data_IF_605822749829
#
_entry.id   IF_605822749829
#
_cell.length_a   1.000
_cell.length_b   1.000
_cell.length_c   1.000
_cell.angle_alpha   90.00
_cell.angle_beta   90.00
_cell.angle_gamma   90.00
#
_symmetry.space_group_name_H-M   'P 1'
#
loop_
_entity.id
_entity.type
_entity.pdbx_description
1 polymer ?
#
# COMPACT_ATOMS: atom_id res chain seq x y z
N UNK A 1 -17.54 4.81 -22.29
CA UNK A 1 -17.28 3.61 -21.16
C UNK A 1 -16.24 2.86 -20.81
N UNK A 2 -16.26 2.95 -19.39
CA UNK A 2 -14.88 2.44 -18.82
C UNK A 2 -14.66 0.84 -18.42
N UNK A 3 -13.64 0.48 -19.32
CA UNK A 3 -13.11 -0.92 -19.25
C UNK A 3 -12.64 -1.23 -17.91
N UNK A 4 -12.81 -3.05 -17.79
CA UNK A 4 -12.04 -3.79 -16.65
C UNK A 4 -11.05 -3.40 -16.45
N UNK A 5 -9.91 -3.10 -17.38
CA UNK A 5 -8.78 -2.72 -17.34
C UNK A 5 -8.24 -1.44 -16.82
N UNK A 6 -9.05 -0.27 -16.79
CA UNK A 6 -8.99 0.50 -16.36
C UNK A 6 -9.62 0.31 -14.80
N UNK A 7 -10.50 -0.10 -14.63
CA UNK A 7 -10.56 -0.20 -13.15
C UNK A 7 -9.43 -0.84 -12.59
N UNK A 8 -8.88 -1.98 -12.88
CA UNK A 8 -8.20 -2.71 -12.32
C UNK A 8 -7.04 -2.23 -12.48
N UNK A 9 -6.34 -1.18 -13.02
CA UNK A 9 -5.60 -0.38 -13.08
C UNK A 9 -5.41 1.09 -12.44
N UNK A 10 -6.69 1.35 -11.96
CA UNK A 10 -6.32 2.04 -11.04
C UNK A 10 -6.36 1.48 -9.45
N UNK A 11 -7.00 0.68 -9.21
CA UNK A 11 -6.89 -0.16 -7.71
C UNK A 11 -5.58 -0.76 -7.82
N UNK A 12 -4.59 -1.05 -8.61
CA UNK A 12 -3.50 -1.43 -8.38
C UNK A 12 -2.77 -0.37 -8.19
N UNK A 13 -3.09 0.74 -8.46
CA UNK A 13 -2.20 2.00 -7.93
C UNK A 13 -2.08 1.67 -6.27
N UNK A 14 -3.10 1.69 -5.40
CA UNK A 14 -3.29 1.28 -3.96
C UNK A 14 -2.74 0.43 -3.45
N UNK A 15 -2.21 -1.01 -4.24
CA UNK A 15 -1.02 -1.89 -4.02
C UNK A 15 -0.09 -1.40 -4.36
N UNK A 16 0.53 -0.55 -5.38
CA UNK A 16 1.40 -0.18 -5.74
C UNK A 16 1.95 1.02 -4.84
N UNK A 17 1.27 1.96 -4.68
CA UNK A 17 1.50 2.75 -3.16
C UNK A 17 1.99 2.58 -2.00
N UNK A 18 1.24 1.13 -1.50
CA UNK A 18 1.60 0.39 -0.30
C UNK A 18 3.11 0.13 -0.85
N UNK A 19 4.01 -0.85 -1.57
CA UNK A 19 4.85 -1.27 -1.91
C UNK A 19 5.80 -0.04 -1.81
N UNK A 20 5.58 0.69 -2.02
CA UNK A 20 6.07 1.90 -1.93
C UNK A 20 6.37 2.66 -0.44
N UNK A 21 5.60 3.02 0.19
CA UNK A 21 5.52 3.11 2.13
C UNK A 21 6.04 2.02 2.54
N UNK A 22 5.89 0.97 2.17
CA UNK A 22 7.01 -0.48 3.17
C UNK A 22 8.78 0.06 2.36
N UNK A 23 9.29 0.12 1.58
CA UNK A 23 10.42 0.69 0.47
C UNK A 23 10.78 1.40 1.02
N UNK A 24 9.94 2.81 1.17
CA UNK A 24 10.71 4.01 2.24
C UNK A 24 10.89 3.66 3.49
N UNK A 25 10.12 3.01 4.15
CA UNK A 25 10.09 2.86 5.53
C UNK A 25 11.90 1.36 5.39
N UNK A 26 12.09 0.90 4.59
CA UNK A 26 13.34 -0.39 4.42
C UNK A 26 14.41 0.98 4.17
N UNK A 27 14.03 1.94 3.55
CA UNK A 27 15.51 2.61 2.70
C UNK A 27 15.50 3.82 4.12
N UNK A 28 14.69 4.59 4.99
CA UNK A 28 14.69 5.14 6.51
C UNK A 28 15.63 4.05 7.02
N UNK A 29 15.30 2.67 7.16
CA UNK A 29 15.97 1.49 8.38
C UNK A 29 17.23 1.49 7.82
N UNK A 30 18.12 1.46 6.76
CA UNK A 30 19.08 1.46 5.79
C UNK A 30 19.74 2.25 6.37
N UNK A 31 19.49 3.69 6.09
CA UNK A 31 19.81 5.04 6.56
C UNK A 31 20.41 5.14 8.08
N UNK A 32 19.53 4.51 9.43
CA UNK A 32 19.49 4.49 10.28
C UNK A 32 20.81 3.28 10.70
N UNK A 33 20.57 2.20 10.53
CA UNK A 33 21.58 1.04 10.49
C UNK A 33 23.40 1.85 10.06
N UNK A 34 23.18 2.76 9.00
CA UNK A 34 24.31 3.07 8.09
C UNK A 34 25.01 3.82 9.46
N UNK A 35 24.07 5.17 9.80
CA UNK A 35 24.66 6.02 10.63
C UNK A 35 25.00 5.81 12.35
N UNK A 36 24.11 4.38 12.95
CA UNK A 36 24.86 3.46 13.64
C UNK A 36 26.14 2.66 13.48
N UNK A 37 26.17 2.51 12.46
CA UNK A 37 27.93 1.52 11.90
C UNK A 37 28.99 2.73 12.51
N UNK A 38 28.62 4.07 11.57
CA UNK A 38 29.54 4.72 11.78
C UNK A 38 29.64 5.48 13.12
N UNK A 39 29.05 5.56 14.24
CA UNK A 39 28.69 5.57 15.55
C UNK A 39 29.84 4.67 16.17
N UNK A 40 29.56 3.43 15.92
CA UNK A 40 30.21 2.25 16.58
C UNK A 40 31.45 2.36 16.16
N UNK A 41 31.71 2.56 15.23
CA UNK A 41 33.26 2.80 14.58
C UNK A 41 34.03 3.80 15.15
N UNK A 42 33.42 5.05 15.64
CA UNK A 42 34.05 6.37 15.84
C UNK A 42 34.08 5.84 17.70
N UNK A 43 33.55 4.75 18.41
CA UNK A 43 33.58 4.88 19.81
C UNK A 43 35.52 4.27 20.16
N UNK A 44 36.10 5.00 20.18
CA UNK A 44 37.72 4.83 20.37
C UNK A 44 38.91 5.42 19.71
N UNK A 45 38.02 5.80 19.04
CA UNK A 45 39.21 7.13 17.63
C UNK A 45 38.83 8.47 18.38
N UNK A 46 39.67 9.77 18.71
CA UNK A 46 39.61 10.77 18.81
C UNK A 46 39.58 11.42 17.40
N UNK A 47 38.66 11.26 16.59
CA UNK A 47 38.19 11.86 15.47
C UNK A 47 37.83 13.47 15.39
N UNK A 48 38.71 14.00 14.88
CA UNK A 48 37.97 15.71 14.21
C UNK A 48 37.20 15.57 13.28
N UNK A 49 36.19 16.78 13.49
CA UNK A 49 34.98 17.13 12.58
C UNK A 49 34.11 16.47 11.66
N UNK A 50 35.43 15.57 11.03
CA UNK A 50 34.50 14.99 9.52
C UNK A 50 33.48 13.32 9.83
N UNK A 51 33.39 13.18 11.13
CA UNK A 51 32.57 12.22 11.42
C UNK A 51 31.43 12.61 12.07
N UNK A 52 31.05 13.62 13.00
CA UNK A 52 30.16 14.41 13.33
C UNK A 52 29.19 14.92 11.95
N UNK A 53 29.86 15.79 10.90
CA UNK A 53 29.43 15.57 9.62
C UNK A 53 28.52 14.58 9.14
N UNK A 54 29.33 13.50 9.17
CA UNK A 54 28.70 12.33 8.85
C UNK A 54 27.32 12.08 9.16
N UNK A 55 27.38 12.09 10.78
CA UNK A 55 26.13 11.96 11.48
C UNK A 55 24.94 12.77 11.50
N UNK A 56 25.43 14.17 11.26
CA UNK A 56 24.43 15.35 11.03
C UNK A 56 23.63 15.18 9.70
N UNK A 57 24.36 14.87 8.39
CA UNK A 57 24.32 14.30 7.52
C UNK A 57 22.87 12.97 7.45
N UNK A 58 22.88 12.52 8.20
CA UNK A 58 22.52 11.14 8.42
C UNK A 58 20.95 11.41 9.05
N UNK A 59 21.26 12.61 10.01
CA UNK A 59 19.95 12.99 11.03
C UNK A 59 19.19 13.77 10.20
N UNK A 60 19.47 14.41 9.17
CA UNK A 60 19.40 15.63 8.63
C UNK A 60 18.24 14.51 7.47
N UNK A 61 18.70 13.93 6.12
CA UNK A 61 18.38 13.03 5.66
C UNK A 61 17.44 11.52 6.40
N UNK A 62 17.36 12.03 7.47
CA UNK A 62 16.25 10.57 8.12
C UNK A 62 15.20 11.64 8.18
N UNK A 63 15.10 12.73 8.73
CA UNK A 63 13.98 13.87 8.76
C UNK A 63 13.62 13.83 7.69
N UNK A 64 14.03 14.56 7.09
CA UNK A 64 13.66 14.66 5.55
C UNK A 64 12.38 13.49 4.82
N UNK A 65 13.30 12.20 4.46
CA UNK A 65 12.39 10.77 4.34
C UNK A 65 11.49 10.59 5.24
N UNK A 66 11.28 11.11 6.77
CA UNK A 66 10.39 10.07 7.51
C UNK A 66 9.09 11.33 7.16
N UNK A 67 9.43 13.10 6.60
CA UNK A 67 8.34 13.69 5.79
C UNK A 67 7.94 12.88 5.01
N UNK A 68 8.71 12.61 4.00
CA UNK A 68 8.36 11.99 2.93
C UNK A 68 7.08 10.87 2.58
N UNK A 69 7.66 10.15 3.53
CA UNK A 69 6.76 8.61 4.65
C UNK A 69 5.64 9.30 4.90
N UNK A 70 5.66 10.08 5.73
CA UNK A 70 4.68 10.66 6.59
C UNK A 70 3.65 11.16 5.12
N UNK A 71 4.18 11.98 4.13
CA UNK A 71 3.30 12.25 3.52
C UNK A 71 2.68 11.01 2.53
N UNK A 72 3.64 10.15 2.25
CA UNK A 72 2.96 8.47 1.20
C UNK A 72 1.99 7.91 2.42
N UNK A 73 2.11 8.06 3.51
CA UNK A 73 1.28 7.73 4.25
C UNK A 73 -0.20 7.69 4.30
N UNK A 74 0.07 9.45 4.73
CA UNK A 74 -1.69 9.75 4.34
C UNK A 74 -1.82 9.96 3.10
N UNK A 75 -1.15 9.91 2.03
CA UNK A 75 -1.64 9.70 0.88
C UNK A 75 -2.07 8.17 0.55
N UNK A 76 -1.61 7.01 1.21
CA UNK A 76 -1.62 5.89 1.00
C UNK A 76 -3.35 5.67 1.28
N UNK A 77 -3.56 6.46 2.93
CA UNK A 77 -5.15 6.32 3.66
C UNK A 77 -5.88 7.38 2.58
N UNK A 78 -5.80 8.16 2.12
CA UNK A 78 -6.96 8.78 1.12
C UNK A 78 -7.16 7.70 0.55
N UNK A 79 -6.56 7.35 -0.37
CA UNK A 79 -6.19 6.23 -1.32
C UNK A 79 -7.37 5.05 -0.96
N UNK A 80 -6.72 4.45 -0.01
CA UNK A 80 -7.39 3.27 0.18
C UNK A 80 -8.74 3.17 0.89
N UNK A 81 -9.33 4.41 1.39
CA UNK A 81 -10.70 4.74 2.28
C UNK A 81 -11.57 4.90 0.55
N UNK A 82 -10.93 5.70 -0.27
CA UNK A 82 -11.93 5.46 -1.67
C UNK A 82 -11.83 4.59 -2.22
N UNK A 83 -10.86 3.53 -2.29
CA UNK A 83 -11.01 1.98 -2.64
C UNK A 83 -11.38 1.47 -2.22
N UNK A 84 -11.83 1.42 -0.96
CA UNK A 84 -12.41 0.60 -0.07
C UNK A 84 -14.22 1.34 -0.73
N UNK A 85 -14.55 2.55 -0.84
CA UNK A 85 -15.95 3.07 -0.68
C UNK A 85 -16.09 2.92 -2.26
N UNK A 86 -15.30 2.50 -2.77
CA UNK A 86 -16.01 2.13 -4.22
C UNK A 86 -15.88 0.22 -4.77
N UNK A 87 -15.23 0.03 -4.01
CA UNK A 87 -15.27 -1.65 -3.85
C UNK A 87 -16.36 -1.96 -3.23
N UNK A 88 -17.47 -1.50 -2.46
CA UNK A 88 -18.24 -1.81 -1.37
C UNK A 88 -19.53 -1.21 -2.06
N UNK A 89 -19.81 -0.34 -3.29
CA UNK A 89 -20.59 -0.15 -4.17
C UNK A 89 -20.97 -1.42 -4.91
N UNK A 90 -20.36 -2.64 -5.11
CA UNK A 90 -20.87 -4.08 -5.02
C UNK A 90 -21.90 -4.34 -3.91
N UNK A 91 -22.72 -3.92 -3.90
CA UNK A 91 -24.10 -4.16 -3.05
C UNK A 91 -25.09 -5.00 -3.70
N UNK A 92 -26.32 -5.61 -3.04
CA UNK A 92 -27.51 -6.40 -3.56
C UNK A 92 -27.39 -7.87 -3.20
N UNK A 93 -26.01 -8.78 -3.35
CA UNK A 93 -26.39 -9.78 -3.27
C UNK A 93 -25.07 -10.53 -2.64
N UNK A 94 -25.04 -11.42 -1.92
CA UNK A 94 -24.09 -12.60 -1.08
C UNK A 94 -22.53 -12.45 -1.87
N UNK A 95 -22.98 -12.77 -3.28
CA UNK A 95 -21.81 -12.58 -4.31
C UNK A 95 -20.90 -11.36 -4.31
N UNK A 96 -21.53 -10.56 -4.53
CA UNK A 96 -21.56 -9.36 -4.69
C UNK A 96 -20.77 -8.55 -3.91
N UNK A 97 -21.05 -8.77 -2.01
CA UNK A 97 -20.66 -8.86 -1.41
C UNK A 97 -19.24 -9.55 -0.64
N UNK A 98 -18.97 -11.06 -1.59
CA UNK A 98 -18.01 -11.33 -1.60
C UNK A 98 -16.87 -10.79 -2.57
N UNK A 99 -17.12 -10.07 -3.84
CA UNK A 99 -16.24 -10.06 -4.82
C UNK A 99 -15.89 -8.68 -4.13
N UNK A 100 -16.56 -7.56 -3.31
CA UNK A 100 -16.20 -6.57 -3.01
C UNK A 100 -15.70 -6.87 -1.46
N UNK A 101 -15.24 -8.08 -0.99
CA UNK A 101 -14.39 -8.59 0.23
C UNK A 101 -12.99 -8.74 -0.54
N UNK A 102 -13.31 -9.44 -1.34
CA UNK A 102 -11.77 -10.24 -2.43
C UNK A 102 -10.98 -8.41 -3.27
N UNK A 103 -11.81 -7.80 -3.37
CA UNK A 103 -11.06 -6.86 -4.01
C UNK A 103 -10.61 -5.47 -2.84
N UNK A 104 -11.71 -5.27 -2.04
CA UNK A 104 -10.82 -4.46 -0.79
C UNK A 104 -9.43 -5.38 -0.08
N UNK A 105 -9.52 -6.96 -0.01
CA UNK A 105 -8.33 -7.84 0.46
C UNK A 105 -7.21 -7.85 -0.10
N UNK A 106 -7.11 -7.69 -1.37
CA UNK A 106 -6.21 -8.00 -2.53
C UNK A 106 -5.76 -6.43 -2.69
N UNK A 107 -6.60 -6.07 -2.60
CA UNK A 107 -5.95 -4.29 -3.39
C UNK A 107 -5.55 -3.45 -2.16
N UNK A 108 -6.48 -3.16 -1.13
CA UNK A 108 -5.98 -2.21 0.21
C UNK A 108 -5.99 -3.20 1.57
N UNK A 109 -5.88 -4.52 1.45
CA UNK A 109 -5.42 -5.05 2.67
C UNK A 109 -3.67 -5.76 2.23
N UNK A 110 -3.50 -5.83 1.10
CA UNK A 110 -2.29 -6.44 0.39
C UNK A 110 -1.94 -7.73 0.33
N UNK A 111 -3.58 -8.77 0.73
CA UNK A 111 -3.32 -9.93 1.35
C UNK A 111 -2.92 -10.67 0.03
N UNK A 112 -2.28 -12.16 0.09
CA UNK A 112 -2.11 -12.98 -0.91
C UNK A 112 -3.26 -13.54 -1.02
N UNK A 113 -3.73 -14.37 -2.28
CA UNK A 113 -4.78 -15.25 -2.99
C UNK A 113 -4.94 -15.93 -1.77
N UNK A 114 -4.38 -16.87 -0.87
CA UNK A 114 -4.30 -17.28 -0.31
C UNK A 114 -5.18 -17.50 1.16
N UNK A 115 -4.57 -16.06 1.40
CA UNK A 115 -4.98 -15.28 3.01
C UNK A 115 -6.71 -15.02 2.39
N UNK A 116 -6.89 -14.54 1.30
CA UNK A 116 -8.51 -14.49 1.14
C UNK A 116 -8.85 -15.10 0.95
N UNK A 117 -8.92 -16.45 0.48
CA UNK A 117 -9.72 -17.70 -0.09
C UNK A 117 -9.70 -18.30 1.89
N UNK A 118 -9.18 -18.35 2.55
CA UNK A 118 -9.27 -18.30 4.21
C UNK A 118 -10.35 -17.75 4.85
N UNK A 119 -9.93 -16.21 4.63
CA UNK A 119 -11.09 -15.23 5.28
C UNK A 119 -12.15 -15.16 4.64
N UNK A 120 -12.28 -15.19 3.00
CA UNK A 120 -13.64 -15.29 2.83
C UNK A 120 -14.59 -17.03 2.85
N UNK A 121 -13.65 -17.72 3.13
CA UNK A 121 -14.52 -19.16 3.42
C UNK A 121 -14.06 -19.90 2.40
N UNK A 122 -13.75 -19.58 1.15
CA UNK A 122 -13.61 -20.78 -0.03
C UNK A 122 -12.53 -21.77 0.13
N UNK A 123 -13.13 -22.77 -0.72
CA UNK A 123 -12.53 -23.89 -0.61
C UNK A 123 -11.62 -24.07 -2.01
N UNK A 124 -11.26 -22.95 -2.85
CA UNK A 124 -10.03 -23.00 -4.11
C UNK A 124 -9.68 -21.55 -3.86
N UNK A 125 -8.16 -21.38 -3.89
CA UNK A 125 -7.82 -20.20 -3.76
C UNK A 125 -8.23 -19.71 -5.34
N UNK A 126 -7.71 -20.18 -6.43
CA UNK A 126 -8.48 -19.81 -7.90
C UNK A 126 -9.78 -19.20 -7.55
N UNK A 127 -11.08 -19.45 -7.04
CA UNK A 127 -12.13 -18.84 -6.82
C UNK A 127 -11.19 -17.34 -6.19
N UNK A 128 -11.01 -17.24 -5.80
CA UNK A 128 -10.09 -15.31 -5.52
C UNK A 128 -10.09 -14.73 -6.53
N UNK A 129 -9.77 -14.72 -7.81
CA UNK A 129 -9.09 -14.64 -8.85
C UNK A 129 -10.37 -14.25 -9.91
N UNK A 130 -11.33 -15.02 -9.73
CA UNK A 130 -12.82 -15.35 -10.44
C UNK A 130 -13.25 -13.80 -10.10
N UNK A 131 -13.71 -14.25 -8.23
CA UNK A 131 -14.27 -12.96 -7.94
C UNK A 131 -13.77 -12.10 -7.36
N UNK A 132 -12.75 -11.23 -7.92
CA UNK A 132 -11.98 -10.45 -8.50
C UNK A 132 -11.86 -9.72 -9.69
N UNK A 133 -11.71 -10.74 -10.75
CA UNK A 133 -12.06 -10.82 -12.11
C UNK A 133 -13.93 -9.83 -12.70
N UNK A 134 -14.71 -10.38 -11.52
CA UNK A 134 -16.11 -10.28 -11.76
C UNK A 134 -16.35 -9.01 -11.29
N UNK A 135 -15.96 -9.11 -10.37
CA UNK A 135 -16.04 -7.61 -9.51
C UNK A 135 -16.02 -6.25 -10.34
N UNK A 136 -14.50 -7.03 -11.06
CA UNK A 136 -13.96 -5.59 -11.60
C UNK A 136 -15.30 -5.06 -12.12
N UNK A 137 -15.89 -6.38 -13.86
CA UNK A 137 -16.22 -6.25 -14.30
C UNK A 137 -17.65 -5.29 -13.55
N UNK A 138 -17.98 -5.58 -12.88
CA UNK A 138 -19.17 -5.29 -12.35
C UNK A 138 -19.05 -3.77 -11.95
N UNK A 139 -17.80 -3.27 -11.49
CA UNK A 139 -17.91 -1.94 -11.21
C UNK A 139 -17.57 -1.35 -12.35
N UNK A 140 -16.87 -1.73 -13.56
CA UNK A 140 -16.56 -1.13 -14.92
C UNK A 140 -17.98 -0.58 -15.27
N UNK A 141 -19.08 -1.05 -15.01
CA UNK A 141 -20.61 -1.35 -15.50
C UNK A 141 -20.84 0.60 -14.46
N UNK A 142 -20.53 0.87 -13.44
CA UNK A 142 -21.08 1.18 -12.38
C UNK A 142 -20.13 2.46 -12.24
N UNK A 143 -19.12 2.79 -12.44
CA UNK A 143 -17.68 3.36 -12.40
C UNK A 143 -17.62 4.73 -12.50
N UNK A 144 -18.23 5.37 -13.65
CA UNK A 144 -18.69 6.67 -14.31
C UNK A 144 -19.70 7.22 -12.79
N UNK A 145 -20.76 6.71 -12.30
CA UNK A 145 -21.75 7.02 -11.35
C UNK A 145 -21.35 6.64 -9.99
N UNK A 146 -20.18 6.14 -9.90
CA UNK A 146 -19.48 6.34 -8.27
C UNK A 146 -19.39 7.70 -7.94
N UNK A 147 -19.85 7.93 -6.84
CA UNK A 147 -19.77 9.11 -5.89
C UNK A 147 -19.49 9.22 -4.89
N UNK A 148 -17.80 9.41 -4.81
CA UNK A 148 -17.00 9.24 -3.44
C UNK A 148 -16.73 10.82 -2.68
N UNK A 149 -17.13 10.60 -1.38
CA UNK A 149 -17.27 11.38 -0.62
C UNK A 149 -15.74 12.57 -0.95
N UNK A 150 -15.75 13.13 -1.21
CA UNK A 150 -14.57 14.18 -1.18
C UNK A 150 -14.23 14.60 -0.44
#
# INVERSE_FOLDING_TARGET
MTDYKTVKAWFQQCRDLAEQVEAQKQKIQRIRDTAEKCTQSMSGMPMGGEAGDKVGFAVERIDTEERNLKQMELDLCEMCTEAAQRAYCLSGSARARKQADCIYDYYVQNLCQRKIAESVSFKNVNAVSVYIREGMEALAEIWENIQTDQ
#
